data_IF_088708259167
#
_entry.id   IF_088708259167
#
_cell.length_a   1.000
_cell.length_b   1.000
_cell.length_c   1.000
_cell.angle_alpha   90.00
_cell.angle_beta   90.00
_cell.angle_gamma   90.00
#
_symmetry.space_group_name_H-M   'P 1'
#
loop_
_entity.id
_entity.type
_entity.pdbx_description
1 polymer ?
#
# COMPACT_ATOMS: atom_id res chain seq x y z
N UNK A 1 10.48 1.21 7.43
CA UNK A 1 10.35 2.28 7.38
C UNK A 1 11.66 2.82 7.19
N UNK A 2 12.04 3.15 5.85
CA UNK A 2 13.20 4.29 5.85
C UNK A 2 12.93 6.05 6.55
N UNK A 3 12.02 6.31 6.50
CA UNK A 3 11.50 7.66 7.50
C UNK A 3 12.27 7.78 8.93
N UNK A 4 12.09 8.90 9.25
CA UNK A 4 12.26 9.65 10.39
C UNK A 4 11.30 9.37 11.78
N UNK A 5 10.19 9.00 11.15
CA UNK A 5 8.44 9.58 11.96
C UNK A 5 8.15 8.08 11.45
N UNK A 6 7.08 7.83 12.63
CA UNK A 6 6.23 6.45 12.78
C UNK A 6 5.39 6.71 11.68
N UNK A 7 5.15 5.14 10.67
CA UNK A 7 3.67 5.21 10.21
C UNK A 7 2.81 3.96 10.75
N UNK A 8 1.83 4.32 10.59
CA UNK A 8 0.74 3.34 11.22
C UNK A 8 -0.28 2.81 9.56
N UNK A 9 -0.34 2.00 9.39
CA UNK A 9 -0.96 2.04 8.04
C UNK A 9 -2.29 0.71 8.51
N UNK A 10 -3.37 0.81 8.30
CA UNK A 10 -4.92 0.32 8.77
C UNK A 10 -5.16 -0.54 7.37
N UNK A 11 -6.07 -1.68 8.32
CA UNK A 11 -6.10 -3.01 8.07
C UNK A 11 -7.36 -2.81 6.48
N UNK A 12 -7.39 -1.42 5.69
CA UNK A 12 -8.16 -1.62 4.70
C UNK A 12 -7.69 -0.38 3.70
N UNK A 13 -6.43 0.02 4.14
CA UNK A 13 -6.16 0.80 2.97
C UNK A 13 -4.96 -0.08 2.26
N UNK A 14 -5.14 0.55 0.60
CA UNK A 14 -4.58 0.01 -0.37
C UNK A 14 -2.91 0.26 0.29
N UNK A 15 -1.84 -1.17 -0.13
CA UNK A 15 -1.03 -0.70 0.63
C UNK A 15 0.11 -0.13 -0.35
N UNK A 16 -0.14 -0.29 -1.59
CA UNK A 16 0.77 0.30 -2.56
C UNK A 16 0.97 2.13 -2.36
N UNK A 17 -0.28 2.43 -1.74
CA UNK A 17 -0.33 3.93 -1.63
C UNK A 17 0.13 4.46 -0.28
N UNK A 18 0.79 3.43 0.33
CA UNK A 18 1.17 3.67 1.97
C UNK A 18 2.24 4.83 1.62
N UNK A 19 2.67 5.50 2.29
CA UNK A 19 3.89 6.54 2.74
C UNK A 19 4.79 5.91 2.11
N UNK A 20 5.55 6.59 1.50
CA UNK A 20 7.24 6.59 0.73
C UNK A 20 8.18 6.64 1.08
N UNK A 21 8.16 6.56 2.55
CA UNK A 21 9.45 5.82 3.58
C UNK A 21 9.50 4.68 4.22
N UNK A 22 8.06 4.05 3.94
CA UNK A 22 8.03 2.54 3.99
C UNK A 22 8.65 2.19 2.15
N UNK A 23 9.64 0.99 2.64
CA UNK A 23 10.61 0.39 1.47
C UNK A 23 9.77 -1.08 1.02
N UNK A 24 9.51 -1.36 0.56
CA UNK A 24 9.00 -2.53 -0.02
C UNK A 24 8.68 -2.88 -1.65
N UNK A 25 8.52 -4.15 -2.16
CA UNK A 25 8.09 -4.25 -3.46
C UNK A 25 6.76 -4.00 -4.03
N UNK A 26 6.68 -2.41 -3.83
CA UNK A 26 5.65 -1.24 -4.94
C UNK A 26 4.50 -2.41 -5.23
N UNK A 27 5.20 -3.39 -6.38
CA UNK A 27 4.47 -3.64 -7.94
C UNK A 27 4.03 -5.30 -7.05
N UNK A 28 4.77 -5.65 -6.06
CA UNK A 28 3.87 -6.47 -5.49
C UNK A 28 2.53 -6.43 -4.84
N UNK A 29 2.57 -5.22 -3.78
CA UNK A 29 1.60 -4.43 -3.74
C UNK A 29 0.64 -4.05 -3.87
N UNK A 30 0.65 -3.62 -5.62
CA UNK A 30 -0.25 -3.60 -6.33
C UNK A 30 -1.82 -4.05 -6.23
N UNK A 31 -2.96 -3.34 -5.25
CA UNK A 31 -4.29 -4.13 -5.37
C UNK A 31 -4.05 -5.27 -4.37
N UNK A 32 -3.23 -4.88 -3.21
CA UNK A 32 -3.55 -5.35 -1.84
C UNK A 32 -3.78 -4.50 -0.76
N UNK A 33 -3.86 -5.39 0.49
CA UNK A 33 -4.02 -4.54 1.69
C UNK A 33 -4.00 -5.84 2.93
N UNK A 34 -3.58 -4.47 3.99
CA UNK A 34 -2.99 -5.51 5.39
C UNK A 34 -4.12 -7.03 5.42
N UNK A 35 -3.56 -8.12 5.61
CA UNK A 35 -4.14 -9.38 5.92
C UNK A 35 -4.31 -9.40 7.75
N UNK A 36 -5.17 -8.70 7.83
CA UNK A 36 -5.07 -8.14 9.53
C UNK A 36 -6.34 -7.79 10.27
N UNK A 37 -7.27 -7.83 10.99
CA UNK A 37 -8.65 -7.75 11.77
C UNK A 37 -8.74 -6.55 11.40
N UNK A 38 -10.23 -6.57 10.80
CA UNK A 38 -10.64 -4.99 10.30
C UNK A 38 -10.71 -4.21 11.53
N UNK A 39 -10.87 -3.12 11.09
CA UNK A 39 -10.48 -1.46 11.87
C UNK A 39 -8.98 -1.93 12.50
N UNK A 40 -7.99 -2.53 12.55
CA UNK A 40 -6.55 -2.68 13.23
C UNK A 40 -5.51 -1.91 12.22
N UNK A 41 -4.67 -2.01 12.73
CA UNK A 41 -3.12 -1.37 11.64
C UNK A 41 -1.83 -2.00 12.47
N UNK A 42 -1.33 -1.90 11.32
CA UNK A 42 0.23 -2.01 11.55
C UNK A 42 1.44 -0.29 11.99
N UNK A 43 1.86 -0.52 12.84
CA UNK A 43 3.08 0.25 12.86
C UNK A 43 4.13 -0.08 12.95
N UNK A 44 4.66 0.47 12.08
CA UNK A 44 6.34 1.11 11.88
C UNK A 44 7.12 1.70 12.28
N UNK A 45 8.10 1.99 13.35
CA UNK A 45 9.00 2.71 14.20
C UNK A 45 9.90 2.96 12.92
N UNK A 46 10.96 4.06 13.29
CA UNK A 46 11.96 4.58 12.02
C UNK A 46 12.70 3.82 12.39
N UNK A 47 13.44 2.94 10.83
CA UNK A 47 14.16 2.15 10.67
C UNK A 47 13.76 0.92 10.93
N UNK A 48 12.24 0.67 11.24
CA UNK A 48 12.14 -1.00 11.56
C UNK A 48 11.73 -2.03 10.23
N UNK A 49 12.00 -2.92 10.14
CA UNK A 49 11.32 -3.77 9.43
C UNK A 49 10.84 -5.01 9.62
N UNK A 50 9.73 -5.21 8.99
CA UNK A 50 8.63 -6.43 9.49
C UNK A 50 8.02 -6.86 8.14
N UNK A 51 7.73 -8.20 8.51
CA UNK A 51 7.06 -8.64 7.19
C UNK A 51 5.52 -8.63 7.85
N UNK A 52 5.13 -8.09 6.66
CA UNK A 52 3.58 -8.15 6.43
C UNK A 52 2.54 -9.38 5.60
N UNK A 53 1.59 -9.75 5.93
CA UNK A 53 0.78 -10.89 4.92
C UNK A 53 0.08 -9.51 4.35
N UNK A 54 -0.38 -9.76 3.04
CA UNK A 54 -1.45 -9.05 1.98
C UNK A 54 -2.63 -9.78 1.98
N UNK A 55 -3.42 -9.17 1.37
CA UNK A 55 -4.66 -9.83 0.72
C UNK A 55 -5.47 -8.87 -0.08
N UNK A 56 -5.74 -9.64 -1.54
CA UNK A 56 -6.45 -8.92 -2.18
C UNK A 56 -7.52 -8.02 -2.54
N UNK A 57 -7.44 -6.73 -2.80
CA UNK A 57 -8.57 -6.06 -2.43
C UNK A 57 -9.73 -6.60 -3.19
N UNK A 58 -11.15 -7.12 -2.94
CA UNK A 58 -12.40 -7.74 -3.31
C UNK A 58 -12.85 -6.54 -4.02
N UNK A 59 -14.45 -7.00 -4.27
CA UNK A 59 -15.18 -5.47 -4.95
C UNK A 59 -15.32 -5.66 -6.69
N UNK A 60 -15.73 -4.11 -6.56
CA UNK A 60 -14.85 -3.77 -8.13
C UNK A 60 -13.43 -3.67 -8.43
N UNK A 61 -12.69 -3.85 -7.50
CA UNK A 61 -11.04 -3.65 -7.86
C UNK A 61 -10.87 -2.35 -8.63
N UNK A 62 -11.31 -1.42 -7.81
CA UNK A 62 -10.73 -0.15 -8.03
C UNK A 62 -10.44 0.48 -6.33
N UNK A 63 -9.42 1.42 -6.96
CA UNK A 63 -8.42 2.26 -6.03
C UNK A 63 -8.86 4.13 -6.25
N UNK A 64 -9.28 4.60 -5.17
CA UNK A 64 -9.40 6.05 -5.40
C UNK A 64 -8.78 6.62 -3.94
N UNK A 65 -8.28 7.88 -4.18
CA UNK A 65 -8.00 8.70 -2.92
C UNK A 65 -6.50 7.79 -2.23
N UNK A 66 -5.80 8.08 -1.33
CA UNK A 66 -4.43 7.74 -0.80
C UNK A 66 -3.91 8.60 -1.45
N UNK A 67 -2.94 8.40 -1.96
CA UNK A 67 -1.78 9.39 -2.62
C UNK A 67 -1.85 9.59 -4.15
N UNK A 68 -2.93 9.32 -4.54
CA UNK A 68 -3.79 9.09 -5.99
C UNK A 68 -2.15 8.57 -6.75
N UNK A 69 -1.86 7.45 -6.85
CA UNK A 69 -0.59 6.95 -7.26
C UNK A 69 -1.46 5.72 -8.22
N UNK A 70 -2.24 5.26 -7.61
CA UNK A 70 -3.32 4.28 -8.66
C UNK A 70 -4.43 5.18 -9.76
N UNK A 71 -5.52 5.76 -8.36
CA UNK A 71 -6.18 6.11 -9.25
C UNK A 71 -7.31 5.63 -10.24
N UNK A 72 -7.88 4.59 -10.01
CA UNK A 72 -8.00 3.77 -10.97
C UNK A 72 -9.10 2.21 -10.71
N UNK A 73 -9.06 1.77 -11.83
CA UNK A 73 -9.53 0.36 -11.67
C UNK A 73 -7.87 -0.75 -11.87
N UNK A 74 -8.04 -1.29 -10.57
CA UNK A 74 -5.92 -2.65 -10.53
C UNK A 74 -6.34 -3.39 -11.94
N UNK A 75 -6.06 -3.27 -13.11
CA UNK A 75 -5.60 -3.30 -13.85
C UNK A 75 -4.43 -3.04 -14.41
N UNK A 76 -3.37 -4.26 -15.41
CA UNK A 76 -2.01 -3.76 -15.69
C UNK A 76 -1.43 -2.58 -16.32
N UNK A 77 -1.83 -2.11 -17.13
CA UNK A 77 -2.38 -0.47 -17.82
C UNK A 77 -2.15 0.29 -16.70
N UNK A 78 -3.14 -0.01 -15.16
CA UNK A 78 -2.92 1.38 -14.72
C UNK A 78 -2.19 0.91 -13.40
N UNK A 79 -1.66 -0.29 -13.30
CA UNK A 79 -0.54 -0.57 -12.44
C UNK A 79 0.64 0.01 -13.55
N UNK A 80 0.83 -0.51 -14.31
CA UNK A 80 2.53 0.12 -14.89
C UNK A 80 2.36 1.81 -14.89
N UNK A 81 0.88 2.38 -15.04
CA UNK A 81 1.07 4.08 -14.47
C UNK A 81 1.40 4.43 -13.48
N UNK A 82 1.00 3.61 -12.27
CA UNK A 82 1.08 4.05 -10.77
C UNK A 82 2.54 3.84 -10.55
N UNK A 83 3.07 2.54 -11.22
CA UNK A 83 4.81 2.91 -11.04
C UNK A 83 5.28 3.64 -11.43
N UNK A 84 4.91 4.20 -12.43
CA UNK A 84 5.38 5.33 -12.95
C UNK A 84 6.00 6.43 -12.29
N UNK A 85 4.47 7.03 -11.56
CA UNK A 85 4.39 7.83 -10.55
C UNK A 85 5.45 7.94 -9.38
N UNK A 86 6.31 7.06 -9.08
CA UNK A 86 7.11 6.38 -8.25
C UNK A 86 8.83 6.74 -8.35
N UNK A 87 8.92 6.81 -9.81
CA UNK A 87 9.99 7.02 -10.32
C UNK A 87 10.24 8.75 -9.86
#
# INVERSE_FOLDING_TARGET
NRGDRPVQVGSHYPFFETNAGLDFDRAAAFGYRLHIPAGTAVRFEPGERKRVQLVALAGARRVYGGNGWIDGPLEEAGKQQALGKLG
#
